data_IF_071242549158
#
_entry.id   IF_071242549158
#
_cell.length_a   1.000
_cell.length_b   1.000
_cell.length_c   1.000
_cell.angle_alpha   90.00
_cell.angle_beta   90.00
_cell.angle_gamma   90.00
#
_symmetry.space_group_name_H-M   'P 1'
#
loop_
_entity.id
_entity.type
_entity.pdbx_description
1 polymer ?
#
# COMPACT_ATOMS: atom_id res chain seq x y z
N UNK A 1 41.92 34.61 -30.00
CA UNK A 1 42.76 33.67 -30.79
C UNK A 1 42.54 32.57 -30.98
N UNK A 2 41.97 32.32 -32.24
CA UNK A 2 42.98 31.72 -33.32
C UNK A 2 42.17 30.41 -33.18
N UNK A 3 41.09 29.94 -33.89
CA UNK A 3 41.13 29.29 -35.47
C UNK A 3 42.67 28.55 -35.87
N UNK A 4 41.96 27.45 -36.29
CA UNK A 4 42.65 26.49 -37.77
C UNK A 4 42.58 25.21 -36.89
N UNK A 5 42.31 24.82 -37.94
CA UNK A 5 42.70 22.83 -38.70
C UNK A 5 41.48 22.17 -39.14
N UNK A 6 40.66 22.85 -39.82
CA UNK A 6 40.50 21.66 -41.09
C UNK A 6 41.21 21.30 -41.97
N UNK A 7 41.17 20.49 -42.74
CA UNK A 7 41.77 19.81 -44.06
C UNK A 7 43.08 18.58 -43.57
N UNK A 8 42.42 17.91 -44.57
CA UNK A 8 43.31 16.95 -45.41
C UNK A 8 43.10 15.13 -45.23
N UNK A 9 42.33 14.97 -45.64
CA UNK A 9 42.48 13.97 -46.68
C UNK A 9 41.65 13.27 -47.60
N UNK A 10 41.20 14.05 -48.53
CA UNK A 10 40.78 13.61 -50.11
C UNK A 10 41.80 12.36 -51.12
N UNK A 11 41.25 11.38 -50.88
CA UNK A 11 41.88 10.49 -52.52
C UNK A 11 41.55 9.37 -52.77
N UNK A 12 40.97 8.81 -53.78
CA UNK A 12 41.26 7.89 -54.79
C UNK A 12 40.53 6.24 -54.47
N UNK A 13 39.47 6.32 -55.37
CA UNK A 13 39.42 5.32 -55.98
C UNK A 13 38.44 5.40 -57.08
N UNK A 14 38.71 5.98 -58.68
CA UNK A 14 37.62 5.46 -59.64
C UNK A 14 37.51 4.40 -59.89
N UNK A 15 35.86 3.94 -60.50
CA UNK A 15 35.76 2.88 -60.99
C UNK A 15 34.25 3.05 -61.64
N UNK A 16 34.49 3.76 -62.93
CA UNK A 16 33.78 3.15 -64.11
C UNK A 16 32.38 2.77 -64.60
N UNK A 17 31.47 3.90 -64.78
CA UNK A 17 30.28 3.86 -65.51
C UNK A 17 30.35 2.64 -67.19
N UNK A 18 29.63 2.05 -67.17
CA UNK A 18 28.92 1.29 -68.39
C UNK A 18 27.60 1.88 -69.14
N UNK A 19 27.76 2.35 -70.28
CA UNK A 19 27.18 2.82 -71.22
C UNK A 19 25.82 2.36 -71.21
N UNK A 20 24.96 3.72 -71.64
CA UNK A 20 23.76 3.37 -72.63
C UNK A 20 23.94 2.71 -73.12
N UNK A 21 23.20 1.81 -73.70
CA UNK A 21 22.80 0.97 -75.01
C UNK A 21 22.24 0.05 -74.84
N UNK A 22 20.93 -0.56 -75.55
CA UNK A 22 20.42 -1.30 -75.81
C UNK A 22 18.89 -1.98 -74.92
N UNK A 23 17.33 -1.25 -75.35
CA UNK A 23 16.72 -2.28 -75.88
C UNK A 23 15.79 -1.27 -75.99
N UNK A 24 15.02 -0.42 -77.05
CA UNK A 24 14.72 -0.52 -77.90
C UNK A 24 13.76 -1.45 -78.55
N UNK A 25 12.77 -1.87 -78.36
CA UNK A 25 12.00 -2.70 -78.93
C UNK A 25 10.88 -3.92 -77.44
N UNK A 26 9.36 -3.46 -78.57
CA UNK A 26 8.27 -3.56 -78.32
C UNK A 26 7.17 -3.18 -77.45
N UNK A 27 6.29 -1.94 -78.32
CA UNK A 27 5.43 -1.81 -77.64
C UNK A 27 4.29 -2.87 -78.88
N UNK A 28 3.10 -3.58 -78.06
CA UNK A 28 2.11 -3.73 -78.75
C UNK A 28 1.07 -2.55 -79.22
N UNK A 29 1.22 -2.49 -80.73
CA UNK A 29 -0.47 -1.74 -80.73
C UNK A 29 -1.59 -2.08 -80.08
N UNK A 30 -2.60 -1.84 -79.56
CA UNK A 30 -4.00 -1.74 -79.67
C UNK A 30 -4.51 -0.32 -80.21
N UNK A 31 -5.81 -0.36 -80.45
CA UNK A 31 -6.22 -0.04 -81.52
C UNK A 31 -6.81 1.10 -80.64
N UNK A 32 -7.49 2.53 -81.16
CA UNK A 32 -7.91 3.41 -81.13
C UNK A 32 -9.16 3.13 -80.39
N UNK A 33 -9.91 3.66 -79.64
CA UNK A 33 -11.75 3.70 -78.96
C UNK A 33 -11.86 5.20 -79.12
N UNK A 34 -12.68 5.49 -79.74
CA UNK A 34 -13.23 7.24 -79.74
C UNK A 34 -14.02 8.03 -78.33
N UNK A 35 -12.90 8.76 -78.15
CA UNK A 35 -13.77 10.14 -77.14
C UNK A 35 -14.92 10.09 -77.80
N UNK A 36 -15.60 9.91 -76.71
CA UNK A 36 -17.23 10.79 -76.56
C UNK A 36 -17.92 10.09 -75.35
N UNK A 37 -18.16 11.19 -74.14
CA UNK A 37 -18.34 11.03 -73.06
C UNK A 37 -17.65 12.04 -72.11
N UNK A 38 -17.26 12.82 -71.79
CA UNK A 38 -17.03 13.50 -70.61
C UNK A 38 -17.66 14.20 -70.42
N UNK A 39 -18.85 13.79 -69.60
CA UNK A 39 -20.15 14.27 -68.63
C UNK A 39 -19.54 14.75 -67.50
N UNK A 40 -19.70 15.64 -66.78
CA UNK A 40 -20.08 15.75 -65.56
C UNK A 40 -19.44 15.19 -64.31
N UNK A 41 -18.88 14.16 -63.95
CA UNK A 41 -18.38 13.34 -63.00
C UNK A 41 -17.24 13.55 -61.34
N UNK A 42 -16.71 14.67 -62.47
CA UNK A 42 -15.06 14.67 -61.83
C UNK A 42 -15.03 15.49 -60.32
N UNK A 43 -16.16 16.25 -59.66
CA UNK A 43 -15.86 17.20 -58.63
C UNK A 43 -16.41 16.16 -57.28
N UNK A 44 -17.14 15.17 -57.70
CA UNK A 44 -17.99 14.88 -56.51
C UNK A 44 -16.49 13.72 -55.38
N UNK A 45 -16.17 13.03 -56.77
CA UNK A 45 -14.96 11.82 -56.26
C UNK A 45 -14.01 12.13 -55.46
N UNK A 46 -13.42 14.26 -55.90
CA UNK A 46 -12.62 14.48 -55.66
C UNK A 46 -12.70 14.97 -54.06
N UNK A 47 -13.79 15.39 -53.77
CA UNK A 47 -14.49 15.52 -52.41
C UNK A 47 -14.44 14.79 -51.45
N UNK A 48 -15.00 13.38 -51.77
CA UNK A 48 -14.99 12.82 -51.10
C UNK A 48 -13.74 11.97 -50.68
N UNK A 49 -12.97 11.69 -51.41
CA UNK A 49 -11.21 11.27 -51.04
C UNK A 49 -10.61 12.41 -50.09
N UNK A 50 -11.00 14.11 -50.49
CA UNK A 50 -10.08 14.78 -49.47
C UNK A 50 -11.19 14.89 -48.15
N UNK A 51 -12.21 14.70 -47.56
CA UNK A 51 -12.54 14.07 -46.62
C UNK A 51 -12.09 12.80 -46.09
N UNK A 52 -11.98 11.62 -46.27
CA UNK A 52 -11.82 10.48 -45.81
C UNK A 52 -10.05 10.74 -45.77
N UNK A 53 -8.73 11.49 -46.46
CA UNK A 53 -7.95 11.51 -45.93
C UNK A 53 -8.00 12.75 -44.61
N UNK A 54 -8.48 13.41 -44.76
CA UNK A 54 -8.94 14.72 -43.86
C UNK A 54 -9.40 13.89 -42.19
N UNK A 55 -10.03 13.19 -42.38
CA UNK A 55 -10.42 12.10 -41.37
C UNK A 55 -9.31 11.18 -40.77
N UNK A 56 -8.69 10.16 -41.66
CA UNK A 56 -7.72 9.84 -41.68
C UNK A 56 -6.41 10.62 -40.81
N UNK A 57 -6.28 12.05 -40.92
CA UNK A 57 -5.24 12.61 -40.19
C UNK A 57 -5.75 13.37 -39.47
N UNK A 58 -7.49 13.87 -39.16
CA UNK A 58 -7.74 13.47 -37.44
C UNK A 58 -7.71 12.53 -36.47
N UNK A 59 -8.02 11.36 -37.49
CA UNK A 59 -7.57 10.07 -36.05
C UNK A 59 -6.38 9.37 -35.89
N UNK A 60 -5.64 9.85 -36.59
CA UNK A 60 -4.10 9.73 -36.29
C UNK A 60 -3.65 10.98 -35.78
N UNK A 61 -3.85 11.85 -35.63
CA UNK A 61 -3.85 13.22 -34.79
C UNK A 61 -4.41 12.85 -33.06
N UNK A 62 -5.45 12.29 -33.40
CA UNK A 62 -6.02 11.68 -31.88
C UNK A 62 -5.47 10.63 -30.95
N UNK A 63 -4.74 9.90 -31.95
CA UNK A 63 -4.03 8.82 -31.87
C UNK A 63 -2.51 9.22 -30.67
N UNK A 64 -2.11 10.67 -31.53
CA UNK A 64 -1.19 10.93 -31.07
C UNK A 64 -1.44 11.58 -29.74
N UNK A 65 -2.11 12.89 -29.70
CA UNK A 65 -2.99 13.18 -28.83
C UNK A 65 -3.94 12.32 -27.28
N UNK A 66 -4.04 11.00 -27.18
CA UNK A 66 -4.37 10.04 -26.63
C UNK A 66 -3.58 10.72 -25.03
N UNK A 67 -3.70 10.98 -23.87
CA UNK A 67 -3.55 11.49 -22.62
C UNK A 67 -2.63 10.03 -21.80
N UNK A 68 -1.15 9.80 -22.16
CA UNK A 68 -0.66 8.97 -21.66
C UNK A 68 -0.96 9.26 -20.33
N UNK A 69 -1.82 8.36 -19.26
CA UNK A 69 -2.33 8.40 -18.36
C UNK A 69 -0.52 8.49 -17.58
N UNK A 70 -0.56 9.36 -16.04
CA UNK A 70 0.58 9.43 -16.00
C UNK A 70 0.79 8.35 -15.12
N UNK A 71 1.68 7.57 -15.49
CA UNK A 71 2.13 6.27 -14.15
C UNK A 71 2.47 7.38 -12.98
N UNK A 72 2.04 6.53 -12.32
CA UNK A 72 1.63 7.32 -10.46
C UNK A 72 3.19 6.76 -9.73
N UNK A 73 4.28 7.72 -10.31
CA UNK A 73 5.35 6.84 -9.75
C UNK A 73 4.62 7.95 -7.56
N UNK A 74 5.04 6.44 -7.53
CA UNK A 74 5.06 6.83 -6.05
C UNK A 74 6.47 7.59 -5.18
N UNK A 75 6.11 8.23 -4.29
CA UNK A 75 7.02 9.38 -3.36
C UNK A 75 7.63 7.88 -2.64
N UNK A 76 9.40 8.57 -2.79
CA UNK A 76 10.26 7.71 -1.68
C UNK A 76 9.26 7.63 0.01
N UNK A 77 8.57 8.75 0.46
CA UNK A 77 7.83 8.84 1.81
C UNK A 77 7.11 7.50 1.90
N UNK A 78 6.07 7.28 0.90
CA UNK A 78 5.05 6.60 0.44
C UNK A 78 5.89 4.96 0.83
N UNK A 79 7.05 4.67 0.32
CA UNK A 79 7.35 3.45 0.11
C UNK A 79 8.84 3.33 0.77
N UNK A 80 9.10 4.15 1.67
CA UNK A 80 10.53 3.76 2.72
C UNK A 80 9.75 4.99 4.29
N UNK A 81 10.36 4.51 5.20
CA UNK A 81 10.14 5.41 6.44
C UNK A 81 11.98 5.61 6.77
N UNK A 82 12.26 6.49 7.26
CA UNK A 82 13.25 6.84 8.12
C UNK A 82 13.63 6.00 9.21
N UNK A 83 14.89 5.05 9.53
CA UNK A 83 15.21 4.44 10.56
C UNK A 83 15.41 5.44 11.70
N UNK A 84 14.89 5.03 13.15
CA UNK A 84 14.90 5.46 14.15
C UNK A 84 14.05 6.72 14.03
N UNK A 85 12.48 6.60 13.29
CA UNK A 85 11.81 7.87 13.44
C UNK A 85 10.78 6.87 13.37
N UNK A 86 10.27 6.65 14.59
CA UNK A 86 9.18 5.97 15.19
C UNK A 86 8.73 6.61 16.54
N UNK A 87 6.88 6.37 16.88
CA UNK A 87 6.59 5.95 17.82
C UNK A 87 6.72 5.52 18.70
N UNK A 88 6.94 6.28 20.16
CA UNK A 88 6.61 4.84 20.93
C UNK A 88 6.34 4.64 22.32
N UNK A 89 5.63 3.61 22.58
CA UNK A 89 4.63 3.45 23.31
C UNK A 89 5.18 3.72 25.10
N UNK A 90 4.51 3.96 25.68
CA UNK A 90 4.39 4.63 26.84
C UNK A 90 3.45 3.55 27.74
N UNK A 91 3.80 3.22 29.01
CA UNK A 91 2.93 2.64 30.07
C UNK A 91 3.46 3.59 31.31
N UNK A 92 2.49 3.22 31.76
CA UNK A 92 2.38 3.94 33.40
C UNK A 92 1.42 3.04 34.34
N UNK A 93 2.04 2.84 35.59
CA UNK A 93 0.98 2.41 36.85
C UNK A 93 0.73 3.69 37.29
N UNK A 94 -0.75 3.81 37.60
CA UNK A 94 -1.30 5.10 38.55
C UNK A 94 -2.57 5.01 39.35
N UNK A 95 -2.62 5.66 39.65
CA UNK A 95 -4.07 5.88 40.93
C UNK A 95 -4.77 6.77 40.66
N UNK A 96 -6.33 6.60 40.55
CA UNK A 96 -7.01 7.66 40.37
C UNK A 96 -8.11 7.61 41.61
N UNK A 97 -8.07 8.81 41.84
CA UNK A 97 -8.55 9.50 43.41
C UNK A 97 -9.99 10.42 42.23
N UNK A 98 -10.93 10.81 43.59
CA UNK A 98 -12.29 11.39 43.48
C UNK A 98 -13.58 10.59 42.69
N UNK A 99 -13.35 9.36 42.84
CA UNK A 99 -14.30 8.20 42.79
C UNK A 99 -15.86 8.46 43.30
N UNK A 100 -17.04 8.41 43.23
CA UNK A 100 -17.52 8.57 43.68
C UNK A 100 -18.49 7.26 43.88
N UNK A 101 -17.27 6.44 45.14
CA UNK A 101 -17.98 4.72 45.63
C UNK A 101 -17.98 3.98 45.09
N UNK A 102 -17.63 4.57 43.30
CA UNK A 102 -17.03 3.27 42.20
C UNK A 102 -15.89 3.01 41.82
N UNK A 103 -14.68 2.98 43.01
CA UNK A 103 -12.99 2.92 42.89
C UNK A 103 -12.86 1.47 43.46
N UNK A 104 -11.98 1.20 43.62
CA UNK A 104 -11.89 -0.46 43.48
C UNK A 104 -12.21 -0.86 44.76
N UNK A 105 -12.20 -2.29 44.98
CA UNK A 105 -13.20 -2.98 46.26
C UNK A 105 -11.54 -3.31 47.00
N UNK A 106 -10.85 -2.65 47.74
CA UNK A 106 -9.21 -2.79 48.35
C UNK A 106 -9.59 -4.26 48.73
N UNK A 107 -10.29 -5.22 49.33
CA UNK A 107 -10.56 -6.51 49.68
C UNK A 107 -9.99 -7.37 48.61
N UNK A 108 -10.52 -6.81 47.43
CA UNK A 108 -10.57 -8.02 46.25
C UNK A 108 -9.50 -7.65 45.14
N UNK A 109 -9.28 -6.40 45.57
CA UNK A 109 -7.76 -5.96 44.49
C UNK A 109 -6.88 -4.98 45.93
N UNK A 110 -6.18 -6.26 46.63
CA UNK A 110 -5.11 -5.35 47.70
C UNK A 110 -3.49 -4.23 47.38
N UNK A 111 -3.87 -4.39 45.84
CA UNK A 111 -2.22 -3.45 45.21
C UNK A 111 -2.75 -2.29 45.02
N UNK A 112 -4.18 -1.76 45.41
CA UNK A 112 -4.61 -0.42 45.08
C UNK A 112 -4.49 0.01 46.55
N UNK A 113 -4.85 -0.22 47.49
CA UNK A 113 -4.43 -0.19 49.06
C UNK A 113 -2.99 -0.12 49.57
N UNK A 114 -1.59 -0.80 49.10
CA UNK A 114 -0.34 -0.97 48.99
C UNK A 114 -0.14 0.19 48.17
N UNK A 115 -0.58 0.11 47.12
CA UNK A 115 -0.09 1.75 46.17
C UNK A 115 -0.71 3.03 46.92
N UNK A 116 -1.90 3.39 47.05
CA UNK A 116 -2.57 4.61 48.51
C UNK A 116 -1.47 4.37 49.20
N UNK A 117 -1.40 3.47 50.22
CA UNK A 117 -0.17 3.68 51.83
C UNK A 117 1.16 4.11 50.98
N UNK A 118 1.97 3.32 50.17
CA UNK A 118 2.97 3.61 49.59
C UNK A 118 2.88 5.04 49.13
N UNK A 119 1.90 5.83 48.60
CA UNK A 119 1.90 7.18 48.09
C UNK A 119 1.35 7.91 49.28
N UNK A 120 0.50 7.58 50.06
CA UNK A 120 0.96 8.65 51.66
C UNK A 120 2.27 8.59 52.13
N UNK A 121 2.50 7.40 52.31
CA UNK A 121 3.97 7.70 52.63
C UNK A 121 5.08 8.72 51.85
N UNK A 122 4.86 8.66 50.45
CA UNK A 122 5.85 9.44 49.73
C UNK A 122 5.67 11.27 50.28
N UNK A 123 3.91 11.38 50.77
CA UNK A 123 3.81 12.90 51.22
C UNK A 123 4.09 12.56 52.57
N UNK A 124 4.56 11.88 53.32
CA UNK A 124 4.80 11.83 54.94
C UNK A 124 3.59 11.69 55.95
N UNK A 125 2.89 11.24 55.32
CA UNK A 125 1.64 10.06 56.43
C UNK A 125 2.04 9.24 56.23
N UNK A 126 2.53 9.17 57.65
CA UNK A 126 2.50 7.33 58.34
C UNK A 126 0.97 6.83 58.87
N UNK A 127 1.05 6.12 58.11
CA UNK A 127 -0.37 5.26 58.62
C UNK A 127 0.28 4.14 60.29
N UNK A 128 -0.47 4.02 60.93
CA UNK A 128 -0.68 3.03 62.12
C UNK A 128 -0.44 1.37 61.54
N UNK A 129 0.76 0.95 61.80
CA UNK A 129 0.54 -0.41 61.91
C UNK A 129 -0.84 -1.27 62.23
N UNK A 130 -1.05 -2.13 60.99
CA UNK A 130 -2.36 -2.99 60.75
C UNK A 130 -3.53 -2.32 60.88
N UNK A 131 -3.51 -0.58 59.98
CA UNK A 131 -4.96 -0.17 59.74
C UNK A 131 -4.82 -0.56 58.38
N UNK A 132 -5.85 -1.37 57.94
CA UNK A 132 -6.22 -1.59 56.37
C UNK A 132 -7.30 -0.32 55.97
N UNK A 133 -6.74 0.48 55.22
CA UNK A 133 -7.71 1.13 54.37
C UNK A 133 -8.76 0.58 53.16
N UNK A 134 -10.04 0.83 53.53
CA UNK A 134 -11.03 0.33 52.52
C UNK A 134 -11.74 1.29 51.16
N UNK A 135 -10.56 2.79 50.85
CA UNK A 135 -11.64 3.46 50.07
C UNK A 135 -12.05 2.31 49.18
N UNK A 136 -13.47 3.43 48.95
CA UNK A 136 -14.23 3.01 47.25
C UNK A 136 -14.24 4.39 46.59
N UNK A 137 -13.33 5.49 46.99
CA UNK A 137 -12.87 6.42 46.17
C UNK A 137 -11.84 7.05 45.18
N UNK A 138 -11.13 5.49 45.28
CA UNK A 138 -9.96 5.33 44.76
C UNK A 138 -9.39 4.27 43.67
N UNK A 139 -9.29 3.99 42.41
CA UNK A 139 -8.83 2.59 41.64
C UNK A 139 -7.06 3.26 40.93
N UNK A 140 -7.43 1.66 41.29
CA UNK A 140 -5.56 1.24 40.38
C UNK A 140 -6.13 1.40 38.92
N UNK A 141 -4.50 1.68 38.16
CA UNK A 141 -4.81 1.90 36.80
C UNK A 141 -3.77 1.79 35.83
N UNK A 142 -4.45 1.43 34.28
CA UNK A 142 -3.03 1.06 33.73
C UNK A 142 -3.24 2.57 32.93
N UNK A 143 -1.86 3.14 32.88
CA UNK A 143 -1.96 4.11 31.41
C UNK A 143 -1.24 4.10 30.29
N UNK A 144 -1.33 4.83 29.17
CA UNK A 144 -0.84 4.40 27.66
C UNK A 144 -0.77 5.50 27.56
N UNK A 145 0.49 6.14 26.76
CA UNK A 145 0.60 7.16 25.89
C UNK A 145 1.26 6.55 24.85
N UNK A 146 1.49 7.46 23.71
CA UNK A 146 2.57 7.50 22.43
C UNK A 146 2.61 8.64 22.30
N UNK A 147 4.36 7.88 22.67
CA UNK A 147 5.36 9.30 22.17
C UNK A 147 5.85 9.32 20.82
N UNK A 148 5.69 10.66 20.35
CA UNK A 148 5.48 10.97 18.33
C UNK A 148 6.96 11.22 18.58
N UNK A 149 7.65 10.75 17.63
CA UNK A 149 9.33 10.94 16.84
C UNK A 149 9.37 12.47 17.09
N UNK A 150 10.44 13.18 17.54
CA UNK A 150 11.11 14.03 17.94
C UNK A 150 10.36 14.79 19.18
N UNK A 151 9.23 13.94 19.92
CA UNK A 151 8.97 14.96 20.93
C UNK A 151 10.20 15.58 21.94
N UNK A 152 9.70 16.85 21.98
CA UNK A 152 10.70 17.62 23.07
C UNK A 152 10.30 18.07 24.62
N UNK A 153 11.44 17.80 25.40
CA UNK A 153 10.28 18.22 26.80
C UNK A 153 9.27 19.20 27.06
N UNK A 154 8.31 19.60 27.63
CA UNK A 154 7.32 20.52 27.68
C UNK A 154 6.32 20.46 26.55
N UNK A 155 6.45 19.35 25.89
CA UNK A 155 5.46 19.08 25.08
C UNK A 155 4.52 17.86 25.73
N UNK A 156 3.06 18.31 25.43
CA UNK A 156 2.09 17.39 26.17
C UNK A 156 1.73 16.53 24.96
N UNK A 157 1.09 15.26 25.98
CA UNK A 157 0.45 13.90 25.27
C UNK A 157 -0.64 13.79 25.83
N UNK A 158 -1.52 13.37 24.57
CA UNK A 158 -2.88 12.78 25.28
C UNK A 158 -2.36 11.48 25.64
N UNK A 159 -3.48 10.89 27.03
CA UNK A 159 -3.44 9.63 27.09
C UNK A 159 -4.31 8.58 27.28
N UNK A 160 -3.99 7.28 27.66
CA UNK A 160 -5.54 7.03 27.61
C UNK A 160 -5.19 6.05 29.21
N UNK A 161 -6.41 5.86 29.84
CA UNK A 161 -6.34 5.28 31.31
C UNK A 161 -7.35 3.74 31.45
N UNK A 162 -7.08 2.70 31.80
CA UNK A 162 -7.89 1.84 31.65
C UNK A 162 -7.75 1.35 33.22
N UNK A 163 -8.88 0.70 34.03
CA UNK A 163 -8.87 0.29 35.54
C UNK A 163 -8.53 -1.44 35.56
N UNK A 164 -6.98 -1.54 36.41
CA UNK A 164 -6.68 -2.77 36.72
C UNK A 164 -7.77 -4.00 37.16
N UNK A 165 -8.23 -2.66 38.63
CA UNK A 165 -8.69 -3.43 39.64
C UNK A 165 -10.50 -3.84 38.78
N UNK A 166 -11.21 -3.93 40.13
CA UNK A 166 -12.53 -3.86 39.68
C UNK A 166 -13.21 -3.09 39.94
N UNK A 167 -12.68 -1.93 39.72
CA UNK A 167 -13.51 -0.17 39.60
C UNK A 167 -14.81 -0.32 38.92
N UNK A 168 -15.80 -0.25 39.37
CA UNK A 168 -17.48 -0.54 38.54
C UNK A 168 -17.44 0.92 37.09
N UNK A 169 -16.83 2.42 37.91
CA UNK A 169 -16.47 3.37 36.96
C UNK A 169 -15.25 4.37 37.40
N UNK A 170 -14.95 4.90 36.31
CA UNK A 170 -13.61 5.66 36.71
C UNK A 170 -14.33 7.18 36.45
N UNK A 171 -14.97 7.47 36.06
CA UNK A 171 -16.29 8.94 35.85
C UNK A 171 -15.68 10.13 36.61
N UNK A 172 -14.97 10.95 36.68
CA UNK A 172 -15.38 12.21 37.65
C UNK A 172 -13.57 11.95 38.54
N UNK A 173 -12.87 10.94 38.33
CA UNK A 173 -11.57 10.48 38.84
C UNK A 173 -10.75 11.78 38.23
N UNK A 174 -9.72 11.63 39.10
CA UNK A 174 -8.50 12.57 39.00
C UNK A 174 -7.45 11.44 38.75
N UNK A 175 -6.38 11.43 37.53
CA UNK A 175 -5.29 10.60 37.64
C UNK A 175 -4.22 11.59 38.62
N UNK A 176 -3.43 10.75 39.58
CA UNK A 176 -2.48 11.57 40.35
C UNK A 176 -0.97 11.49 39.00
N UNK A 177 -0.01 12.27 39.26
CA UNK A 177 0.91 12.69 38.71
C UNK A 177 1.82 10.56 38.92
N UNK A 178 1.75 10.04 37.70
CA UNK A 178 2.45 8.96 37.11
C UNK A 178 3.25 8.97 36.20
N UNK A 179 4.33 8.47 36.56
CA UNK A 179 5.40 8.57 35.53
C UNK A 179 4.98 7.50 34.61
N UNK A 180 5.01 8.04 32.50
CA UNK A 180 5.01 7.00 32.40
C UNK A 180 6.69 6.69 31.42
N UNK A 181 6.66 5.29 31.32
CA UNK A 181 7.97 4.62 31.24
C UNK A 181 8.41 3.82 29.51
N UNK A 182 8.99 4.15 28.79
CA UNK A 182 9.25 3.56 28.00
C UNK A 182 9.52 1.75 27.73
N UNK A 183 9.89 1.46 26.71
CA UNK A 183 10.58 -0.24 26.55
C UNK A 183 11.99 -0.62 27.62
N UNK A 184 12.48 0.92 27.40
CA UNK A 184 13.78 0.65 28.40
C UNK A 184 13.60 0.76 29.92
N UNK A 185 12.64 1.07 30.37
CA UNK A 185 12.20 1.43 31.58
C UNK A 185 12.40 2.54 32.25
N UNK A 186 12.73 3.58 31.36
CA UNK A 186 13.08 4.64 31.62
C UNK A 186 11.68 5.79 31.60
N UNK A 187 11.77 6.59 32.61
CA UNK A 187 10.72 7.68 32.37
C UNK A 187 10.66 8.67 31.27
N UNK A 188 9.99 8.81 30.02
CA UNK A 188 9.64 9.75 29.47
C UNK A 188 8.83 11.03 29.61
N UNK A 189 7.90 10.85 30.04
CA UNK A 189 6.66 11.45 30.08
C UNK A 189 6.21 11.15 31.75
N UNK A 190 5.50 12.68 32.04
CA UNK A 190 4.77 12.22 33.38
C UNK A 190 3.15 12.74 32.99
N UNK A 191 2.38 11.79 33.38
CA UNK A 191 0.88 11.83 33.27
C UNK A 191 0.38 12.43 34.34
N UNK A 192 -1.06 13.11 34.16
CA UNK A 192 -1.60 13.96 35.73
C UNK A 192 -2.89 14.85 34.88
N UNK A 193 -4.04 14.45 35.73
CA UNK A 193 -5.20 15.21 35.04
C UNK A 193 -6.80 14.57 35.47
N UNK A 194 -7.75 15.04 35.09
CA UNK A 194 -8.97 14.74 34.87
C UNK A 194 -9.76 13.42 33.93
N UNK A 195 -10.26 12.99 34.45
CA UNK A 195 -10.65 11.65 33.36
C UNK A 195 -11.39 12.46 32.90
N UNK A 196 -11.61 12.02 31.34
CA UNK A 196 -13.09 12.41 30.16
C UNK A 196 -13.22 10.82 30.42
N UNK A 197 -14.33 10.04 30.31
CA UNK A 197 -14.83 9.12 29.97
C UNK A 197 -15.92 9.23 29.18
N UNK A 198 -16.21 8.45 28.05
CA UNK A 198 -17.09 8.36 26.98
C UNK A 198 -18.48 7.26 26.82
N UNK A 199 -18.68 6.97 28.15
CA UNK A 199 -19.27 6.13 28.50
C UNK A 199 -21.06 6.60 29.24
N UNK A 200 -21.93 6.06 29.17
CA UNK A 200 -22.86 6.13 29.87
C UNK A 200 -23.06 5.18 30.55
N UNK A 201 -23.82 5.09 32.03
CA UNK A 201 -24.72 4.11 32.46
C UNK A 201 -25.17 4.53 33.01
N UNK A 202 -27.18 3.84 33.52
CA UNK A 202 -27.84 4.25 34.84
C UNK A 202 -28.42 2.66 35.04
N UNK A 203 -28.43 2.69 36.34
CA UNK A 203 -29.12 1.62 36.82
C UNK A 203 -30.52 1.95 37.80
N UNK A 204 -31.70 1.44 37.37
CA UNK A 204 -33.05 1.84 38.24
C UNK A 204 -33.68 0.84 38.42
N UNK A 205 -34.50 0.40 39.11
CA UNK A 205 -35.45 -0.80 39.25
C UNK A 205 -34.84 -2.14 39.01
N UNK A 206 -33.50 -2.36 39.08
CA UNK A 206 -33.24 -3.52 38.78
C UNK A 206 -32.69 -4.00 37.06
N UNK A 207 -32.92 -3.00 36.65
CA UNK A 207 -32.41 -2.91 35.03
C UNK A 207 -31.17 -2.12 34.76
N UNK A 208 -30.40 -2.55 34.36
CA UNK A 208 -29.21 -1.46 33.74
C UNK A 208 -28.91 -1.15 32.95
N UNK A 209 -28.78 -0.27 32.00
CA UNK A 209 -28.28 0.19 30.73
C UNK A 209 -26.90 0.68 30.77
N UNK A 210 -26.16 0.08 29.56
CA UNK A 210 -24.91 0.58 29.83
C UNK A 210 -24.04 1.09 28.46
N UNK A 211 -24.26 2.19 28.12
CA UNK A 211 -22.99 2.39 27.03
C UNK A 211 -21.96 2.39 27.23
N UNK A 212 -20.93 1.84 26.37
CA UNK A 212 -19.34 1.68 26.04
C UNK A 212 -18.62 1.40 27.76
N UNK A 213 -17.73 1.00 28.25
CA UNK A 213 -17.42 0.96 29.02
C UNK A 213 -16.70 1.99 29.54
N UNK A 214 -17.08 2.12 31.32
CA UNK A 214 -16.70 2.98 32.26
C UNK A 214 -15.35 3.15 33.19
N UNK A 215 -14.92 1.85 32.73
CA UNK A 215 -13.63 1.68 33.54
C UNK A 215 -12.54 1.96 32.34
N UNK A 216 -12.26 2.52 31.32
CA UNK A 216 -11.40 3.20 30.47
C UNK A 216 -11.85 4.62 30.45
N UNK A 217 -11.01 5.10 30.00
CA UNK A 217 -11.08 7.17 29.52
C UNK A 217 -9.86 7.63 29.09
N UNK A 218 -10.10 8.38 28.31
CA UNK A 218 -9.13 9.71 28.47
C UNK A 218 -8.73 10.75 29.15
N UNK A 219 -7.70 11.33 28.86
CA UNK A 219 -7.25 12.80 29.52
C UNK A 219 -6.75 13.36 28.39
N UNK A 220 -6.93 14.56 27.20
CA UNK A 220 -6.28 14.96 26.90
C UNK A 220 -5.40 15.78 27.11
N UNK A 221 -4.18 15.98 26.28
CA UNK A 221 -2.74 16.64 27.39
C UNK A 221 -2.52 16.83 28.74
N UNK A 222 -2.99 14.90 28.69
CA UNK A 222 -2.51 14.72 30.02
C UNK A 222 -1.32 14.42 30.66
N UNK A 223 -0.24 14.19 29.79
CA UNK A 223 0.82 13.67 30.00
C UNK A 223 1.74 14.72 29.21
N UNK A 224 3.10 15.17 30.54
CA UNK A 224 4.20 16.27 30.10
C UNK A 224 5.34 15.58 29.50
N UNK A 225 5.69 15.62 29.14
CA UNK A 225 7.15 15.12 28.05
C UNK A 225 8.33 15.73 29.13
N UNK A 226 8.95 14.89 29.41
CA UNK A 226 10.40 14.80 30.82
C UNK A 226 11.41 14.55 29.87
N UNK A 227 11.37 14.07 29.12
CA UNK A 227 12.65 13.19 28.22
C UNK A 227 12.37 13.06 26.92
N UNK A 228 13.33 13.56 25.88
CA UNK A 228 13.44 13.26 24.12
C UNK A 228 13.83 11.86 24.09
N UNK A 229 13.72 11.45 23.53
CA UNK A 229 14.04 10.02 23.22
C UNK A 229 15.07 10.36 21.69
N UNK A 230 16.04 9.75 21.86
CA UNK A 230 17.07 10.16 21.22
C UNK A 230 17.71 9.21 19.84
N UNK A 231 17.42 10.16 18.35
CA UNK A 231 17.28 9.66 17.46
C UNK A 231 18.16 9.71 16.61
N UNK A 232 19.00 8.42 16.21
CA UNK A 232 19.83 8.25 15.20
C UNK A 232 20.12 9.23 13.97
N UNK A 233 19.12 10.08 13.91
CA UNK A 233 19.20 11.04 12.58
C UNK A 233 19.98 12.16 12.58
N UNK A 234 20.67 12.31 13.94
CA UNK A 234 21.24 13.61 13.62
C UNK A 234 22.95 13.08 14.24
N UNK A 235 23.31 11.90 14.46
CA UNK A 235 24.42 11.09 14.43
C UNK A 235 24.93 10.45 13.05
N UNK A 236 26.23 10.71 12.53
CA UNK A 236 27.11 10.33 11.48
C UNK A 236 26.95 10.65 10.32
N UNK A 237 27.36 9.86 9.10
CA UNK A 237 27.37 10.61 8.29
C UNK A 237 26.40 10.09 7.09
N UNK A 238 25.70 9.29 7.32
CA UNK A 238 24.45 8.45 6.55
C UNK A 238 23.18 7.92 7.29
N UNK A 239 22.17 7.98 6.97
CA UNK A 239 21.08 7.86 7.52
C UNK A 239 20.11 6.40 6.46
N UNK A 240 20.02 6.06 6.93
CA UNK A 240 18.97 4.54 6.69
C UNK A 240 17.78 4.58 6.30
N UNK A 241 16.60 4.89 5.13
CA UNK A 241 15.86 4.57 4.75
C UNK A 241 15.35 3.32 4.68
N UNK A 242 14.00 2.66 5.71
CA UNK A 242 13.46 1.45 5.68
C UNK A 242 12.27 1.07 4.96
N UNK A 243 12.19 -0.13 3.77
CA UNK A 243 11.23 0.29 3.35
C UNK A 243 10.22 -0.46 4.39
N UNK A 244 9.00 0.09 3.35
CA UNK A 244 7.39 -0.37 4.05
C UNK A 244 7.79 -2.32 3.92
N UNK A 245 7.60 -2.28 2.63
CA UNK A 245 7.79 -3.67 2.33
C UNK A 245 8.98 -4.42 1.47
N UNK A 246 9.71 -5.62 1.95
CA UNK A 246 10.87 -6.32 1.34
C UNK A 246 10.98 -6.49 -0.02
N UNK A 247 11.54 -6.01 -0.93
CA UNK A 247 11.60 -5.76 -2.02
C UNK A 247 12.86 -5.72 -2.62
N UNK A 248 14.00 -6.12 -3.21
CA UNK A 248 15.54 -5.79 -4.00
C UNK A 248 15.02 -5.00 -4.96
N UNK A 249 14.12 -5.27 -5.86
CA UNK A 249 13.59 -4.27 -7.20
C UNK A 249 13.52 -2.61 -6.45
N UNK A 250 12.52 -2.60 -5.48
CA UNK A 250 12.18 -1.35 -4.97
C UNK A 250 13.43 -0.79 -4.17
N UNK A 251 14.38 -1.81 -3.37
CA UNK A 251 15.28 -1.24 -2.70
C UNK A 251 16.38 -0.52 -3.69
N UNK A 252 16.73 -1.42 -5.01
CA UNK A 252 17.48 -1.08 -6.24
C UNK A 252 16.89 0.19 -6.74
N UNK A 253 15.41 0.43 -7.02
CA UNK A 253 14.94 1.66 -7.42
C UNK A 253 14.82 2.85 -6.66
N UNK A 254 15.01 2.95 -5.44
CA UNK A 254 15.19 3.98 -4.38
C UNK A 254 16.41 4.36 -4.81
N UNK A 255 17.32 3.42 -4.54
CA UNK A 255 18.59 4.05 -4.69
C UNK A 255 18.92 4.55 -6.07
N UNK A 256 18.27 3.86 -6.57
CA UNK A 256 18.92 4.83 -8.03
C UNK A 256 18.07 6.52 -7.99
N UNK A 257 16.69 6.21 -7.88
CA UNK A 257 16.11 7.84 -7.88
C UNK A 257 16.60 8.48 -7.41
N UNK A 258 17.63 7.94 -6.03
CA UNK A 258 17.69 9.08 -4.76
C UNK A 258 19.69 9.25 -5.15
N UNK A 259 20.27 8.64 -6.26
CA UNK A 259 21.23 8.71 -6.61
C UNK A 259 21.60 9.60 -7.79
N UNK A 260 20.45 9.35 -8.73
CA UNK A 260 20.37 10.69 -10.12
C UNK A 260 19.92 11.54 -9.65
N UNK A 261 19.49 12.04 -8.64
CA UNK A 261 18.87 13.49 -7.94
C UNK A 261 20.26 14.19 -7.17
N UNK A 262 20.40 13.62 -6.56
CA UNK A 262 21.82 14.05 -5.48
C UNK A 262 23.64 13.81 -6.11
N UNK A 263 23.42 12.94 -6.82
CA UNK A 263 24.86 12.47 -7.60
C UNK A 263 25.05 11.06 -6.71
N UNK A 264 26.02 10.64 -8.04
CA UNK A 264 26.07 8.77 -7.54
C UNK A 264 27.37 8.73 -6.53
N UNK A 265 26.75 7.31 -5.81
CA UNK A 265 27.34 6.91 -4.84
C UNK A 265 26.81 7.65 -3.55
N UNK A 266 25.69 7.92 -3.08
CA UNK A 266 25.30 8.78 -2.43
C UNK A 266 24.01 7.96 -1.61
N UNK A 267 23.36 7.15 -2.21
CA UNK A 267 22.80 6.10 -2.05
C UNK A 267 22.92 4.55 -2.00
N UNK A 268 23.22 3.58 -1.41
CA UNK A 268 23.35 2.00 -1.78
C UNK A 268 22.23 1.29 -0.95
N UNK A 269 21.35 0.49 -1.70
CA UNK A 269 20.92 -0.60 -1.09
C UNK A 269 21.78 -1.53 -0.45
N UNK A 270 21.72 -2.05 0.35
CA UNK A 270 22.22 -2.62 1.89
C UNK A 270 21.44 -4.50 1.42
N UNK A 271 20.55 -4.02 1.75
CA UNK A 271 19.54 -5.77 1.20
C UNK A 271 17.87 -5.07 0.42
N UNK A 272 17.24 -6.04 0.68
CA UNK A 272 15.65 -6.03 0.35
C UNK A 272 14.47 -5.13 0.97
N UNK A 273 15.43 -4.33 2.31
CA UNK A 273 14.56 -3.56 2.81
C UNK A 273 15.33 -1.97 3.50
N UNK A 274 16.75 -1.93 3.04
CA UNK A 274 17.81 -1.11 3.48
C UNK A 274 18.38 -0.36 2.61
N UNK A 275 17.79 0.73 2.97
CA UNK A 275 18.78 1.50 1.99
C UNK A 275 19.82 2.73 2.55
N UNK A 276 20.91 2.78 2.66
CA UNK A 276 21.78 3.67 3.31
C UNK A 276 21.81 4.88 2.29
N UNK A 277 21.49 6.14 2.59
CA UNK A 277 22.34 7.34 1.93
C UNK A 277 22.45 8.27 2.80
N UNK A 278 24.07 9.01 2.21
CA UNK A 278 24.62 9.59 2.58
C UNK A 278 24.12 11.04 2.80
N UNK A 279 24.22 11.95 3.70
CA UNK A 279 23.42 12.76 4.03
C UNK A 279 24.53 13.99 4.66
N UNK A 280 24.06 15.20 4.90
CA UNK A 280 25.22 16.24 5.07
C UNK A 280 25.27 15.96 6.64
N UNK A 281 26.44 16.85 7.27
CA UNK A 281 26.86 16.63 8.36
C UNK A 281 25.99 17.69 9.24
N UNK A 282 25.26 18.98 8.61
CA UNK A 282 24.81 20.09 9.30
C UNK A 282 23.41 19.54 9.41
N UNK A 283 22.91 20.08 10.53
CA UNK A 283 21.22 19.63 10.72
C UNK A 283 20.36 20.73 9.66
N UNK A 284 20.63 21.57 9.64
CA UNK A 284 19.93 22.20 8.47
C UNK A 284 20.00 21.41 7.50
N UNK A 285 20.81 21.87 6.82
CA UNK A 285 21.29 21.02 5.58
C UNK A 285 20.47 19.43 5.28
N UNK A 286 20.89 18.36 6.80
CA UNK A 286 19.97 17.51 6.81
C UNK A 286 18.87 17.31 6.49
N UNK A 287 17.54 18.27 7.21
CA UNK A 287 16.50 18.28 6.73
C UNK A 287 16.28 18.74 5.44
N UNK A 288 16.75 20.09 4.94
CA UNK A 288 16.41 19.94 3.57
C UNK A 288 16.55 18.94 2.80
N UNK A 289 18.06 18.28 2.99
CA UNK A 289 18.33 17.04 2.20
C UNK A 289 16.94 15.66 2.23
N UNK A 290 16.55 15.15 3.43
CA UNK A 290 15.49 14.97 3.94
C UNK A 290 14.26 14.70 2.78
N UNK A 291 13.71 16.30 3.28
CA UNK A 291 12.56 16.55 2.58
C UNK A 291 12.72 16.63 1.08
N UNK A 292 13.79 16.86 0.56
CA UNK A 292 13.90 16.06 -0.99
C UNK A 292 13.70 14.80 -1.26
N UNK A 293 15.15 14.55 -0.55
CA UNK A 293 14.73 12.90 -0.92
C UNK A 293 13.68 12.18 -0.59
N UNK A 294 12.25 12.91 0.67
CA UNK A 294 10.81 12.11 0.49
C UNK A 294 10.58 12.20 -0.63
N UNK A 295 10.15 13.29 -1.52
CA UNK A 295 9.52 13.73 -2.12
C UNK A 295 9.85 13.29 -3.98
N UNK A 296 10.97 12.80 -3.63
CA UNK A 296 11.60 11.95 -5.14
C UNK A 296 10.63 11.14 -5.33
N UNK A 297 9.94 11.18 -7.08
CA UNK A 297 9.40 10.15 -7.49
C UNK A 297 10.25 8.55 -7.76
N UNK A 298 9.57 7.46 -7.59
CA UNK A 298 10.30 6.38 -7.96
C UNK A 298 9.39 5.45 -8.72
N UNK A 299 9.72 4.95 -9.31
CA UNK A 299 9.14 3.81 -10.32
C UNK A 299 9.32 2.35 -9.80
N UNK A 300 8.19 2.12 -9.34
CA UNK A 300 8.17 0.79 -8.68
C UNK A 300 8.11 -0.19 -9.46
N UNK A 301 8.83 -1.27 -9.68
CA UNK A 301 7.83 -2.18 -10.10
C UNK A 301 6.46 -3.05 -9.87
N UNK A 302 5.90 -3.57 -10.78
CA UNK A 302 4.48 -4.18 -10.35
C UNK A 302 4.47 -4.85 -9.03
N UNK A 303 3.08 -4.48 -8.55
CA UNK A 303 3.53 -5.16 -7.23
C UNK A 303 3.44 -6.94 -7.26
N UNK A 304 3.69 -7.73 -6.21
CA UNK A 304 3.20 -8.94 -6.60
C UNK A 304 1.82 -9.39 -6.46
N UNK A 305 1.29 -10.49 -7.07
CA UNK A 305 -0.47 -10.51 -7.31
C UNK A 305 -0.35 -11.26 -6.03
N UNK A 306 -1.63 -10.49 -4.91
CA UNK A 306 -1.97 -11.02 -3.69
C UNK A 306 -3.36 -10.74 -3.88
N UNK A 307 -4.26 -11.95 -3.29
CA UNK A 307 -5.71 -12.28 -3.02
C UNK A 307 -6.05 -11.98 -1.95
N UNK A 308 -6.55 -11.03 -1.07
CA UNK A 308 -6.85 -10.96 0.41
C UNK A 308 -8.50 -11.65 0.57
N UNK A 309 -8.47 -12.57 1.18
CA UNK A 309 -9.82 -13.49 1.55
C UNK A 309 -9.91 -12.88 2.94
N UNK A 310 -11.69 -12.17 3.02
CA UNK A 310 -12.14 -12.35 4.39
C UNK A 310 -12.90 -13.56 4.83
N UNK A 311 -12.17 -14.57 5.50
CA UNK A 311 -13.19 -15.69 5.67
C UNK A 311 -14.85 -16.07 5.86
N UNK A 312 -15.14 -14.46 6.75
CA UNK A 312 -16.63 -14.41 7.25
C UNK A 312 -17.33 -13.82 6.30
N UNK A 313 -16.92 -12.88 5.73
CA UNK A 313 -17.64 -12.39 4.80
C UNK A 313 -17.80 -12.87 3.12
N UNK A 314 -17.20 -13.53 2.76
CA UNK A 314 -16.67 -14.36 1.82
C UNK A 314 -16.03 -13.43 0.58
N UNK A 315 -15.72 -12.25 1.40
CA UNK A 315 -15.20 -10.76 0.31
C UNK A 315 -14.14 -11.24 -0.27
N UNK A 316 -13.78 -11.26 -1.49
CA UNK A 316 -12.58 -11.40 -2.14
C UNK A 316 -11.62 -9.95 -3.00
N UNK A 317 -10.65 -9.78 -1.81
CA UNK A 317 -10.06 -8.49 -2.93
C UNK A 317 -8.77 -8.93 -3.06
N UNK A 318 -8.48 -8.46 -5.14
CA UNK A 318 -7.56 -9.09 -5.34
C UNK A 318 -6.79 -7.69 -6.43
N UNK A 319 -5.76 -7.75 -6.52
CA UNK A 319 -5.21 -6.74 -7.36
C UNK A 319 -5.19 -7.07 -8.71
N UNK A 320 -4.73 -5.93 -9.91
CA UNK A 320 -4.88 -6.35 -11.55
C UNK A 320 -4.14 -7.47 -11.81
N UNK A 321 -2.91 -8.08 -11.08
CA UNK A 321 -1.87 -8.85 -11.65
C UNK A 321 -2.71 -10.03 -11.41
N UNK A 322 -3.56 -10.60 -10.99
CA UNK A 322 -3.90 -12.36 -10.83
C UNK A 322 -3.72 -13.05 -12.08
N UNK A 323 -3.37 -13.65 -12.27
CA UNK A 323 -3.55 -14.84 -13.42
C UNK A 323 -3.79 -16.05 -13.12
N UNK A 324 -4.86 -17.15 -13.43
CA UNK A 324 -4.54 -18.19 -13.68
C UNK A 324 -4.07 -19.04 -14.73
N UNK A 325 -3.41 -20.09 -14.06
CA UNK A 325 -3.02 -21.22 -15.40
C UNK A 325 -4.15 -21.82 -15.40
N UNK A 326 -4.01 -23.27 -16.68
CA UNK A 326 -5.03 -24.10 -17.14
C UNK A 326 -4.80 -25.08 -15.34
N UNK A 327 -5.90 -25.24 -14.92
CA UNK A 327 -6.11 -26.59 -13.79
C UNK A 327 -7.60 -26.86 -14.09
N UNK A 328 -7.44 -28.34 -12.98
CA UNK A 328 -8.80 -28.25 -12.70
C UNK A 328 -8.97 -28.55 -10.81
N UNK A 329 -9.98 -28.30 -10.31
CA UNK A 329 -10.19 -28.49 -9.26
C UNK A 329 -11.74 -28.75 -8.99
N UNK A 330 -12.04 -29.82 -7.94
CA UNK A 330 -12.95 -30.30 -7.64
C UNK A 330 -13.17 -30.02 -5.98
N UNK A 331 -14.21 -29.35 -5.65
CA UNK A 331 -14.68 -28.86 -3.71
C UNK A 331 -15.69 -29.29 -3.41
N UNK A 332 -16.52 -30.71 -2.94
CA UNK A 332 -17.90 -31.02 -2.83
C UNK A 332 -18.35 -31.09 -3.93
N UNK A 333 -19.70 -30.73 -4.10
CA UNK A 333 -20.50 -30.54 -5.43
C UNK A 333 -19.99 -29.32 -6.57
N UNK A 334 -18.70 -28.53 -6.46
CA UNK A 334 -18.10 -27.66 -7.50
C UNK A 334 -17.31 -28.37 -7.84
N UNK A 335 -16.94 -28.06 -9.29
CA UNK A 335 -15.82 -28.37 -10.05
C UNK A 335 -15.49 -27.30 -10.61
N UNK A 336 -14.38 -26.78 -10.40
CA UNK A 336 -13.97 -26.05 -11.56
C UNK A 336 -13.16 -26.34 -12.21
N UNK A 337 -12.79 -26.33 -14.16
CA UNK A 337 -11.97 -26.96 -15.13
C UNK A 337 -11.30 -24.97 -15.68
N UNK A 338 -10.24 -24.99 -15.66
CA UNK A 338 -9.80 -24.42 -16.42
C UNK A 338 -8.86 -24.53 -17.45
N UNK A 339 -9.04 -24.57 -18.98
CA UNK A 339 -8.49 -25.20 -19.89
C UNK A 339 -7.87 -23.78 -21.09
N UNK A 340 -6.66 -23.68 -21.31
CA UNK A 340 -6.62 -23.14 -22.49
C UNK A 340 -6.28 -23.66 -24.24
N UNK A 341 -6.89 -23.50 -25.22
CA UNK A 341 -6.81 -23.81 -26.60
C UNK A 341 -6.32 -23.02 -27.38
N UNK A 342 -5.29 -23.02 -27.64
CA UNK A 342 -4.56 -22.20 -28.61
C UNK A 342 -5.42 -22.09 -30.37
N UNK A 343 -6.19 -21.06 -30.54
CA UNK A 343 -6.72 -20.33 -31.57
C UNK A 343 -5.81 -20.32 -32.70
N UNK A 344 -5.19 -20.69 -33.29
CA UNK A 344 -4.41 -20.22 -34.45
C UNK A 344 -4.90 -19.86 -35.72
N UNK A 345 -5.07 -18.48 -36.42
CA UNK A 345 -5.34 -18.05 -36.96
C UNK A 345 -4.88 -17.96 -38.01
N UNK A 346 -4.69 -18.76 -39.15
CA UNK A 346 -4.17 -18.41 -40.36
C UNK A 346 -4.71 -17.69 -41.18
N UNK A 347 -4.04 -16.78 -41.75
CA UNK A 347 -4.54 -15.91 -43.29
C UNK A 347 -4.57 -17.02 -44.16
N UNK A 348 -5.60 -16.92 -45.09
CA UNK A 348 -5.91 -17.54 -46.66
C UNK A 348 -4.26 -17.77 -47.66
N UNK A 349 -3.93 -19.06 -47.86
CA UNK A 349 -2.75 -19.41 -48.45
C UNK A 349 -2.34 -17.85 -49.91
N UNK A 350 -2.79 -17.13 -49.98
CA UNK A 350 -2.24 -15.59 -50.85
C UNK A 350 -2.37 -14.17 -50.36
N UNK A 351 -2.85 -14.17 -49.14
CA UNK A 351 -2.99 -12.88 -48.32
C UNK A 351 -1.84 -13.19 -47.41
N UNK A 352 -1.23 -11.70 -47.97
CA UNK A 352 0.11 -11.18 -47.05
C UNK A 352 -0.08 -11.10 -45.17
N UNK A 353 -0.78 -11.75 -44.65
CA UNK A 353 -1.03 -11.52 -43.13
C UNK A 353 -0.36 -12.80 -42.50
N UNK A 354 0.37 -11.71 -41.38
CA UNK A 354 1.24 -13.12 -40.19
C UNK A 354 0.27 -13.76 -39.83
N UNK A 355 0.27 -14.94 -39.22
CA UNK A 355 0.16 -16.00 -38.60
C UNK A 355 -0.22 -15.34 -36.84
N UNK A 356 -0.97 -15.19 -36.64
CA UNK A 356 -1.14 -14.74 -34.79
C UNK A 356 -1.92 -15.70 -34.45
N UNK A 357 -0.93 -16.11 -32.75
CA UNK A 357 -1.64 -17.53 -31.59
C UNK A 357 -1.92 -16.33 -30.81
N UNK A 358 -3.44 -16.69 -30.67
CA UNK A 358 -4.43 -16.48 -29.66
C UNK A 358 -4.25 -17.71 -28.99
N UNK A 359 -4.29 -17.20 -27.38
CA UNK A 359 -4.84 -18.15 -26.40
C UNK A 359 -6.05 -18.18 -25.66
N UNK A 360 -7.11 -19.04 -26.11
CA UNK A 360 -8.22 -18.93 -25.55
C UNK A 360 -8.26 -20.09 -24.57
N UNK A 361 -8.36 -19.30 -23.26
CA UNK A 361 -9.16 -20.22 -21.93
C UNK A 361 -10.48 -20.69 -22.14
N UNK A 362 -9.92 -21.74 -22.17
CA UNK A 362 -12.07 -21.96 -21.36
C UNK A 362 -12.78 -22.70 -20.57
N UNK A 363 -13.37 -21.94 -19.42
CA UNK A 363 -13.22 -22.09 -17.73
C UNK A 363 -14.71 -23.22 -17.99
N UNK A 364 -14.48 -24.45 -17.47
CA UNK A 364 -16.00 -25.23 -17.16
C UNK A 364 -16.23 -25.27 -15.68
N UNK A 365 -17.06 -24.77 -15.32
CA UNK A 365 -17.90 -25.00 -13.83
C UNK A 365 -18.98 -25.87 -13.77
N UNK A 366 -18.98 -27.00 -13.28
CA UNK A 366 -20.40 -28.35 -13.07
C UNK A 366 -20.31 -28.38 -11.59
N UNK A 367 -22.05 -27.70 -10.91
CA UNK A 367 -22.35 -27.93 -9.89
C UNK A 367 -23.10 -29.68 -10.65
N UNK A 368 -23.95 -30.55 -10.03
CA UNK A 368 -24.40 -31.42 -9.92
C UNK A 368 -26.33 -31.48 -9.48
N UNK A 369 -27.02 -30.66 -10.12
CA UNK A 369 -27.30 -30.98 -11.61
C UNK A 369 -27.68 -29.52 -11.93
N UNK A 370 -26.38 -28.93 -12.71
CA UNK A 370 -26.94 -27.97 -13.15
C UNK A 370 -25.82 -26.92 -14.26
N UNK A 371 -26.06 -25.85 -14.92
CA UNK A 371 -25.73 -25.24 -15.80
C UNK A 371 -24.13 -25.20 -16.31
N UNK A 372 -23.48 -25.33 -17.24
CA UNK A 372 -22.33 -25.16 -17.38
C UNK A 372 -21.87 -23.28 -17.59
N UNK A 373 -21.32 -22.95 -17.23
CA UNK A 373 -20.66 -21.42 -17.52
C UNK A 373 -19.43 -21.57 -18.60
N UNK A 374 -19.41 -20.71 -19.67
CA UNK A 374 -18.14 -20.75 -20.21
C UNK A 374 -17.62 -19.16 -20.15
N UNK A 375 -16.41 -19.16 -20.13
CA UNK A 375 -15.51 -18.00 -19.58
C UNK A 375 -14.47 -17.92 -20.77
N UNK A 376 -14.53 -16.85 -21.58
CA UNK A 376 -13.59 -16.87 -22.50
C UNK A 376 -11.62 -16.08 -22.35
N UNK A 377 -10.97 -16.07 -22.94
CA UNK A 377 -9.35 -16.87 -22.63
C UNK A 377 -8.85 -15.90 -21.80
N UNK A 378 -8.21 -15.83 -21.08
CA UNK A 378 -6.94 -15.37 -20.06
C UNK A 378 -7.94 -15.08 -19.17
N UNK A 379 -8.20 -16.44 -18.03
CA UNK A 379 -8.73 -16.52 -17.02
C UNK A 379 -8.65 -15.39 -15.98
N UNK A 380 -9.50 -14.41 -15.80
CA UNK A 380 -8.58 -13.55 -14.53
C UNK A 380 -9.31 -14.48 -13.40
N UNK A 381 -8.81 -14.10 -11.84
CA UNK A 381 -8.90 -14.92 -11.04
C UNK A 381 -10.80 -13.80 -10.37
N UNK A 382 -11.24 -12.72 -11.04
CA UNK A 382 -12.60 -12.00 -10.91
C UNK A 382 -12.99 -12.97 -11.78
N UNK A 383 -13.14 -13.49 -12.76
CA UNK A 383 -14.38 -14.39 -13.56
C UNK A 383 -14.40 -15.66 -12.59
N UNK A 384 -13.40 -15.89 -12.02
CA UNK A 384 -13.61 -17.31 -11.38
C UNK A 384 -14.47 -16.93 -10.48
N UNK A 385 -14.08 -16.24 -9.43
CA UNK A 385 -14.62 -15.46 -7.65
C UNK A 385 -16.27 -15.41 -8.74
N UNK A 386 -16.45 -14.36 -9.85
CA UNK A 386 -17.71 -14.26 -10.01
C UNK A 386 -18.82 -15.23 -10.40
N UNK A 387 -18.03 -15.99 -11.18
CA UNK A 387 -18.70 -17.60 -11.32
C UNK A 387 -19.44 -18.35 -10.94
N UNK A 388 -18.33 -18.38 -9.18
CA UNK A 388 -18.63 -19.51 -7.87
C UNK A 388 -20.04 -18.55 -7.24
N UNK A 389 -19.70 -17.73 -7.21
CA UNK A 389 -20.62 -16.62 -6.50
C UNK A 389 -22.23 -16.59 -6.95
N UNK A 390 -21.92 -16.72 -8.31
CA UNK A 390 -23.44 -16.66 -9.31
C UNK A 390 -23.93 -18.51 -9.25
N UNK A 391 -23.48 -19.41 -8.49
CA UNK A 391 -23.59 -20.39 -8.18
C UNK A 391 -24.01 -20.65 -6.62
N UNK A 392 -23.96 -19.84 -5.63
CA UNK A 392 -23.73 -20.01 -4.51
C UNK A 392 -23.29 -20.89 -3.58
N UNK A 393 -21.69 -20.45 -4.01
CA UNK A 393 -20.45 -21.22 -3.50
C UNK A 393 -20.45 -20.37 -2.32
N UNK A 394 -20.16 -20.99 -1.24
CA UNK A 394 -19.94 -20.46 0.24
C UNK A 394 -18.29 -19.87 0.00
N UNK A 395 -18.59 -18.87 1.35
CA UNK A 395 -17.27 -18.37 1.54
C UNK A 395 -16.21 -19.25 1.76
N UNK A 396 -16.48 -20.14 2.45
CA UNK A 396 -15.40 -21.33 2.98
C UNK A 396 -14.85 -22.20 1.68
N UNK A 397 -16.06 -22.28 0.89
CA UNK A 397 -15.71 -23.28 -0.75
C UNK A 397 -14.81 -22.43 -1.53
N UNK A 398 -15.20 -20.92 -1.75
CA UNK A 398 -14.21 -19.93 -2.12
C UNK A 398 -12.71 -20.60 -1.84
N UNK A 399 -12.67 -20.25 -0.27
CA UNK A 399 -11.30 -20.26 -0.10
C UNK A 399 -10.79 -21.85 -0.27
N UNK A 400 -11.03 -22.55 -0.12
CA UNK A 400 -10.84 -24.23 0.07
C UNK A 400 -10.61 -24.48 -1.38
N UNK A 401 -11.30 -23.48 -2.34
CA UNK A 401 -10.83 -23.94 -3.69
C UNK A 401 -9.40 -23.00 -4.28
N UNK A 402 -9.50 -22.00 -3.97
CA UNK A 402 -8.44 -20.69 -4.17
C UNK A 402 -7.33 -21.34 -3.79
N UNK A 403 -7.12 -21.98 -2.40
CA UNK A 403 -6.44 -23.21 -1.98
C UNK A 403 -5.53 -24.16 -2.92
N UNK A 404 -6.41 -24.61 -3.16
CA UNK A 404 -6.03 -25.87 -3.61
C UNK A 404 -5.73 -25.32 -5.52
N UNK A 405 -5.96 -24.30 -5.98
CA UNK A 405 -5.56 -23.62 -6.93
C UNK A 405 -3.98 -23.26 -6.92
N UNK A 406 -4.22 -22.84 -5.58
CA UNK A 406 -2.30 -21.95 -5.45
C UNK A 406 -1.38 -23.70 -5.39
N UNK A 407 -2.30 -24.61 -4.63
CA UNK A 407 -1.46 -25.47 -3.86
C UNK A 407 -0.58 -26.57 -5.35
N UNK A 408 -1.95 -26.54 -6.27
CA UNK A 408 -1.64 -26.82 -7.82
C UNK A 408 -0.62 -26.20 -8.91
N UNK A 409 0.07 -24.78 -8.51
CA UNK A 409 0.52 -24.00 -8.78
C UNK A 409 0.16 -23.22 -10.26
N UNK A 410 -1.51 -23.62 -9.99
CA UNK A 410 -2.66 -22.75 -10.86
C UNK A 410 -2.69 -21.45 -10.58
N UNK A 411 -2.52 -20.79 -9.68
CA UNK A 411 -3.00 -19.55 -8.94
C UNK A 411 -1.28 -18.80 -9.05
N UNK A 412 -1.01 -17.96 -9.17
CA UNK A 412 0.64 -17.19 -9.84
C UNK A 412 -0.28 -16.08 -8.58
N UNK A 413 -0.24 -15.95 -7.30
CA UNK A 413 -0.96 -14.87 -6.10
C UNK A 413 -0.69 -15.64 -4.83
N UNK A 414 -0.13 -14.69 -3.99
CA UNK A 414 0.14 -14.81 -2.48
C UNK A 414 -1.47 -14.71 -1.83
N UNK A 415 -1.63 -15.81 -0.90
CA UNK A 415 -3.24 -15.96 -0.93
C UNK A 415 -3.34 -15.16 0.68
N UNK A 416 -3.61 -14.02 1.06
CA UNK A 416 -3.99 -13.90 2.89
C UNK A 416 -5.31 -14.05 3.35
N UNK A 417 -5.71 -14.73 4.43
CA UNK A 417 -6.94 -14.49 4.39
C UNK A 417 -7.04 -14.06 6.04
N UNK A 418 -8.23 -12.96 6.32
CA UNK A 418 -8.29 -12.33 7.07
C UNK A 418 -9.85 -12.61 7.79
#
# INVERSE_FOLDING_TARGET
MACDRAAELSTSLHGRLPDDRVCRQAAPKWAAVPALFWGSAGSSLRRICRVKILQALLLSLAVVLAPMAPAQAARIKEVASIAGVRSNPLTGYGLIVGLDGTGDQTTQAPFTGQSLTAMLQQFGVLLPQGVTMQPRNVAAVMVTATLPPFAQPGQQLDINVSSIGNAKSLRGGTLIATPLRGADGQVYAIAQGNLIVGGAGASAGGSKVQINHLSAGRIPAGALVERAVPTPLAQGDSIQLDLNSSDFATARAVAQAINKAKGNGVAQALDGRVVRVRAPASPDERVAFLADVENLAVDLAAPAARVVINARTGSVVMNQAVTLSSCAVAHGSLSVTISSTPIISQPNALSGGQTTVAEKADIAIRQEPGSLIQLPAGARLSDVVKALNSLGATPQDLLAILQAMKSAGALNAEIEVI
#
